data_IF_058647067590
#
_entry.id   IF_058647067590
#
_cell.length_a   1.000
_cell.length_b   1.000
_cell.length_c   1.000
_cell.angle_alpha   90.00
_cell.angle_beta   90.00
_cell.angle_gamma   90.00
#
_symmetry.space_group_name_H-M   'P 1'
#
loop_
_entity.id
_entity.type
_entity.pdbx_description
1 polymer ?
#
# COMPACT_ATOMS: atom_id res chain seq x y z
N UNK A 1 13.81 4.91 7.21
CA UNK A 1 13.90 3.77 8.34
C UNK A 1 12.07 3.43 8.21
N UNK A 2 11.68 2.19 7.73
CA UNK A 2 10.55 1.82 8.03
C UNK A 2 9.77 1.51 9.31
N UNK A 3 8.87 2.16 9.81
CA UNK A 3 7.78 1.43 11.22
C UNK A 3 7.34 -0.26 10.90
N UNK A 4 7.36 -0.75 11.82
CA UNK A 4 6.39 -2.28 11.78
C UNK A 4 5.18 -2.37 11.03
N UNK A 5 5.06 -1.11 11.55
CA UNK A 5 3.03 -1.00 10.93
C UNK A 5 3.09 -0.27 9.85
N UNK A 6 4.23 0.18 9.17
CA UNK A 6 4.31 0.56 7.64
C UNK A 6 4.33 -0.22 6.84
N UNK A 7 5.69 -1.32 7.44
CA UNK A 7 6.15 -2.88 6.70
C UNK A 7 4.94 -3.38 6.85
N UNK A 8 4.24 -3.52 7.86
CA UNK A 8 3.16 -4.60 7.98
C UNK A 8 2.02 -4.13 6.51
N UNK A 9 1.93 -2.88 6.73
CA UNK A 9 0.54 -2.38 5.88
C UNK A 9 1.02 -2.63 4.31
N UNK A 10 2.96 -1.87 3.55
CA UNK A 10 3.10 -2.56 2.42
C UNK A 10 2.85 -3.83 1.89
N UNK A 11 3.54 -5.07 3.14
CA UNK A 11 3.21 -6.01 2.60
C UNK A 11 1.54 -6.81 2.41
N UNK A 12 1.00 -5.91 3.34
CA UNK A 12 -0.36 -6.60 3.68
C UNK A 12 -1.10 -6.55 1.59
N UNK A 13 -0.72 -4.78 1.58
CA UNK A 13 -1.30 -4.20 0.07
C UNK A 13 -0.89 -5.45 -0.86
N UNK A 14 0.56 -5.50 -0.87
CA UNK A 14 1.23 -5.89 -1.88
C UNK A 14 0.75 -7.94 -2.11
N UNK A 15 0.70 -8.26 -1.06
CA UNK A 15 -0.20 -9.79 -0.65
C UNK A 15 -1.86 -9.95 -1.44
N UNK A 16 -2.48 -8.69 -0.93
CA UNK A 16 -3.72 -8.72 -1.12
C UNK A 16 -3.80 -8.63 -3.26
N UNK A 17 -2.79 -7.59 -3.74
CA UNK A 17 -2.34 -7.32 -5.12
C UNK A 17 -2.32 -8.91 -5.63
N UNK A 18 -1.41 -9.71 -4.90
CA UNK A 18 -1.25 -10.70 -5.60
C UNK A 18 -1.82 -11.79 -5.46
N UNK A 19 -3.03 -11.85 -4.50
CA UNK A 19 -3.83 -13.00 -4.46
C UNK A 19 -5.12 -12.82 -5.12
N UNK A 20 -5.67 -11.31 -5.12
CA UNK A 20 -7.18 -11.12 -5.78
C UNK A 20 -7.03 -10.30 -7.02
N UNK A 21 -5.76 -9.77 -6.85
CA UNK A 21 -5.50 -8.53 -8.39
C UNK A 21 -6.13 -7.06 -8.17
N UNK A 22 -6.62 -7.02 -7.09
CA UNK A 22 -7.02 -5.30 -6.54
C UNK A 22 -6.85 -5.25 -4.96
N UNK A 23 -6.10 -3.72 -5.04
CA UNK A 23 -6.01 -3.40 -3.74
C UNK A 23 -6.88 -3.55 -2.69
N UNK A 24 -6.44 -3.50 -1.50
CA UNK A 24 -7.32 -3.85 -0.52
C UNK A 24 -8.08 -2.21 -0.11
N UNK A 25 -9.22 -2.35 0.53
CA UNK A 25 -9.84 -0.84 0.87
C UNK A 25 -9.46 -0.82 2.25
N UNK A 26 -9.72 1.03 2.49
CA UNK A 26 -8.93 1.38 3.48
C UNK A 26 -9.62 0.50 4.74
N UNK A 27 -11.07 0.48 4.92
CA UNK A 27 -11.60 -0.35 6.11
C UNK A 27 -10.58 -1.77 5.95
N UNK A 28 -10.30 -2.43 4.85
CA UNK A 28 -9.55 -3.99 4.93
C UNK A 28 -8.52 -3.59 5.77
N UNK A 29 -7.70 -3.01 4.88
CA UNK A 29 -6.06 -1.89 5.75
C UNK A 29 -6.50 -1.74 6.99
N UNK A 30 -7.53 -1.19 7.71
CA UNK A 30 -7.81 -1.08 9.06
C UNK A 30 -7.67 -2.11 9.95
N UNK A 31 -8.54 -3.10 9.71
CA UNK A 31 -9.12 -4.26 10.21
C UNK A 31 -7.72 -4.91 10.31
N UNK A 32 -7.25 -5.37 9.21
CA UNK A 32 -5.61 -5.59 8.88
C UNK A 32 -4.98 -5.62 10.02
N UNK A 33 -4.64 -4.70 10.41
CA UNK A 33 -3.77 -3.81 11.16
C UNK A 33 -3.94 -3.46 12.60
N UNK A 34 -5.15 -4.38 12.58
CA UNK A 34 -5.86 -3.71 14.42
C UNK A 34 -5.92 -2.12 14.80
N UNK A 35 -6.52 -1.60 13.83
CA UNK A 35 -6.17 -0.21 13.76
C UNK A 35 -7.35 0.53 14.46
N UNK A 36 -7.25 0.93 15.36
CA UNK A 36 -8.91 1.69 16.04
C UNK A 36 -9.68 2.64 15.19
N UNK A 37 -8.62 3.50 14.41
CA UNK A 37 -9.30 4.42 13.32
C UNK A 37 -9.10 4.58 11.90
N UNK A 38 -10.01 5.44 11.38
CA UNK A 38 -9.54 5.28 9.71
C UNK A 38 -8.04 6.48 9.46
N UNK A 39 -7.87 7.36 10.80
CA UNK A 39 -7.03 8.18 10.72
C UNK A 39 -5.81 7.43 10.94
N UNK A 40 -5.63 6.59 11.60
CA UNK A 40 -4.54 5.41 11.57
C UNK A 40 -3.55 5.65 10.77
N UNK A 41 -4.77 4.48 9.61
CA UNK A 41 -4.25 4.54 7.96
C UNK A 41 -4.32 5.24 7.18
N UNK A 42 -4.56 6.67 7.13
CA UNK A 42 -4.08 7.74 6.31
C UNK A 42 -3.05 8.35 6.66
N UNK A 43 -2.49 8.29 7.91
CA UNK A 43 -1.35 8.20 8.42
C UNK A 43 0.04 7.42 7.79
N UNK A 44 -0.26 6.44 8.03
CA UNK A 44 0.98 5.47 7.33
C UNK A 44 0.72 5.45 5.68
N UNK A 45 -0.56 5.25 4.74
CA UNK A 45 -0.45 5.41 3.24
C UNK A 45 0.31 6.87 3.22
N UNK A 46 -0.21 8.07 4.27
CA UNK A 46 0.82 9.73 3.81
C UNK A 46 2.33 9.18 3.68
N UNK A 47 2.65 8.59 5.24
CA UNK A 47 4.09 8.19 5.26
C UNK A 47 5.09 7.80 3.92
N UNK A 48 4.03 6.16 3.50
CA UNK A 48 4.77 5.48 2.66
C UNK A 48 4.71 6.31 1.29
N UNK A 49 3.89 6.78 0.93
CA UNK A 49 3.78 7.97 -0.10
C UNK A 49 4.87 8.99 -0.49
N UNK A 50 5.02 9.66 0.95
CA UNK A 50 6.12 10.49 0.64
C UNK A 50 7.28 9.63 0.48
N UNK A 51 7.29 8.63 1.03
CA UNK A 51 9.14 8.22 1.06
C UNK A 51 8.90 7.36 -0.59
N UNK A 52 7.74 7.39 -1.48
CA UNK A 52 7.76 6.36 -2.41
C UNK A 52 7.78 5.12 -2.28
N UNK A 53 6.95 4.24 -1.42
CA UNK A 53 6.69 3.19 -1.54
C UNK A 53 5.46 3.05 -1.74
N UNK A 54 4.16 3.75 -1.57
CA UNK A 54 2.94 3.81 -2.52
C UNK A 54 2.47 4.96 -3.04
N UNK A 55 2.09 5.15 -4.06
CA UNK A 55 1.33 5.93 -4.94
C UNK A 55 0.06 5.82 -4.79
N UNK A 56 -0.69 7.58 -4.91
CA UNK A 56 -2.56 7.10 -4.73
C UNK A 56 -3.03 7.99 -6.07
N UNK A 57 -4.20 6.48 -6.45
CA UNK A 57 -4.63 7.20 -8.07
C UNK A 57 -5.81 7.69 -8.08
N UNK A 58 -5.72 9.25 -8.27
CA UNK A 58 -6.73 10.10 -8.38
C UNK A 58 -8.35 9.71 -9.55
N UNK A 59 -9.26 9.38 -8.44
CA UNK A 59 -10.42 8.82 -9.43
C UNK A 59 -10.76 7.63 -8.99
N UNK A 60 -10.04 6.19 -8.62
CA UNK A 60 -10.14 5.61 -8.23
C UNK A 60 -11.14 5.00 -6.95
N UNK A 61 -11.67 4.49 -6.63
CA UNK A 61 -12.06 3.50 -5.49
C UNK A 61 -10.44 2.63 -5.76
N UNK A 62 -10.38 2.31 -4.36
CA UNK A 62 -9.19 1.36 -3.91
C UNK A 62 -7.91 2.13 -4.84
N UNK A 63 -7.27 2.86 -4.63
CA UNK A 63 -6.81 3.74 -5.45
C UNK A 63 -5.56 4.00 -5.19
N UNK A 64 -4.85 2.77 -4.52
CA UNK A 64 -3.41 2.04 -3.90
C UNK A 64 -2.69 1.71 -4.88
N UNK A 65 -1.57 2.10 -5.04
CA UNK A 65 -0.18 1.51 -5.61
C UNK A 65 0.52 1.23 -5.24
N UNK A 66 1.57 -0.10 -4.99
CA UNK A 66 2.74 -0.26 -4.58
C UNK A 66 3.93 -0.13 -5.51
N UNK A 67 4.43 0.90 -4.97
CA UNK A 67 5.97 1.30 -5.85
C UNK A 67 7.10 0.60 -6.25
N UNK A 68 7.23 0.15 -5.02
CA UNK A 68 8.65 -0.27 -4.40
C UNK A 68 8.26 -1.45 -3.03
N UNK A 69 8.91 -2.09 -2.95
CA UNK A 69 9.30 -2.85 -1.48
C UNK A 69 10.65 -2.80 -1.39
N UNK A 70 10.55 -2.50 0.54
CA UNK A 70 12.19 -2.05 1.76
C UNK A 70 13.07 -2.94 1.01
N UNK A 71 13.09 -4.56 0.82
CA UNK A 71 13.54 -5.55 0.72
C UNK A 71 14.47 -5.69 -0.45
N UNK A 72 14.67 -4.87 -1.20
CA UNK A 72 15.19 -5.18 -2.45
C UNK A 72 14.91 -5.47 -3.75
N UNK A 73 13.37 -6.16 -3.57
CA UNK A 73 13.06 -7.14 -4.53
C UNK A 73 12.02 -6.17 -5.20
N UNK A 74 12.90 -4.95 -5.73
CA UNK A 74 12.02 -4.30 -6.37
C UNK A 74 10.74 -4.88 -7.38
N UNK A 75 9.60 -4.34 -7.58
CA UNK A 75 8.69 -4.34 -8.82
C UNK A 75 8.86 -3.06 -9.35
N UNK A 76 10.23 -2.62 -10.32
CA UNK A 76 9.51 -2.33 -10.93
C UNK A 76 8.40 -2.11 -11.78
N UNK A 77 7.57 -1.84 -11.47
CA UNK A 77 6.13 -1.89 -12.39
C UNK A 77 6.66 -1.80 -13.80
N UNK A 78 6.54 -2.97 -14.67
CA UNK A 78 6.73 -2.50 -15.58
C UNK A 78 6.26 -1.60 -16.97
N UNK A 79 6.65 -0.89 -17.89
CA UNK A 79 6.10 -0.04 -18.66
C UNK A 79 4.72 -0.57 -19.42
N UNK A 80 3.81 -0.03 -19.03
CA UNK A 80 2.56 -0.70 -20.00
C UNK A 80 2.59 -1.06 -21.40
N UNK A 81 2.45 -1.92 -21.99
CA UNK A 81 2.35 -2.14 -23.28
C UNK A 81 1.47 -0.93 -23.93
N UNK A 82 2.47 -0.55 -25.26
CA UNK A 82 1.81 0.62 -26.33
C UNK A 82 0.50 0.04 -27.17
#
# INVERSE_FOLDING_TARGET
>A
MLTRKQLDLLRFIDERMREDGVPPSFDEMKDALDLKSKSGIHRLITALEERGFLRRLPNRARAIEVLRMPDGAGRMAAPAPA
#
